data_IF_380493402401
#
_entry.id   IF_380493402401
#
_cell.length_a   1.000
_cell.length_b   1.000
_cell.length_c   1.000
_cell.angle_alpha   90.00
_cell.angle_beta   90.00
_cell.angle_gamma   90.00
#
_symmetry.space_group_name_H-M   'P 1'
#
loop_
_entity.id
_entity.type
_entity.pdbx_description
1 polymer ?
#
# COMPACT_ATOMS: atom_id res chain seq x y z
N UNK A 1 27.27 25.32 30.44
CA UNK A 1 27.21 25.31 28.99
C UNK A 1 26.52 24.40 28.07
N UNK A 2 25.57 25.32 27.41
CA UNK A 2 24.32 24.67 26.19
C UNK A 2 24.57 24.69 24.91
N UNK A 3 25.82 24.13 24.12
CA UNK A 3 25.63 23.70 23.43
C UNK A 3 24.57 22.43 23.26
N UNK A 4 23.56 22.54 22.18
CA UNK A 4 23.42 21.09 21.59
C UNK A 4 21.99 21.37 20.85
N UNK A 5 21.27 22.15 20.76
CA UNK A 5 20.18 22.19 20.27
C UNK A 5 19.87 22.25 18.76
N UNK A 6 20.81 23.30 18.40
CA UNK A 6 20.72 23.11 16.83
C UNK A 6 22.03 22.39 16.41
N UNK A 7 22.82 21.38 16.93
CA UNK A 7 23.12 20.13 16.54
C UNK A 7 22.25 18.89 16.49
N UNK A 8 21.19 18.86 17.42
CA UNK A 8 20.23 17.81 17.60
C UNK A 8 19.28 17.97 16.54
N UNK A 9 18.85 19.27 16.31
CA UNK A 9 17.90 19.38 15.14
C UNK A 9 18.66 19.22 13.78
N UNK A 10 19.84 19.45 14.10
CA UNK A 10 20.76 18.64 12.29
C UNK A 10 20.40 17.21 12.42
N UNK A 11 20.87 16.52 13.22
CA UNK A 11 20.67 15.17 13.33
C UNK A 11 19.11 14.62 13.20
N UNK A 12 18.30 15.32 13.47
CA UNK A 12 16.93 14.98 13.26
C UNK A 12 16.28 15.42 11.40
N UNK A 13 17.36 16.38 11.24
CA UNK A 13 17.14 16.72 9.78
C UNK A 13 17.89 15.64 8.60
N UNK A 14 18.45 15.33 9.17
CA UNK A 14 19.62 14.09 8.58
C UNK A 14 18.75 12.69 8.75
N UNK A 15 18.06 12.73 9.44
CA UNK A 15 16.93 10.86 9.94
C UNK A 15 15.73 11.29 9.52
N UNK A 16 15.43 12.19 8.94
CA UNK A 16 14.60 12.27 8.21
C UNK A 16 14.49 12.21 6.80
N UNK A 17 15.15 12.15 6.20
CA UNK A 17 16.00 11.62 5.14
C UNK A 17 16.52 10.18 4.89
N UNK A 18 16.68 9.60 6.10
CA UNK A 18 16.69 7.98 6.44
C UNK A 18 15.47 7.43 6.43
N UNK A 19 14.60 6.82 4.94
CA UNK A 19 13.59 6.04 4.44
C UNK A 19 14.12 4.52 4.81
N UNK A 20 13.31 3.65 5.29
CA UNK A 20 13.57 2.12 4.90
C UNK A 20 13.58 1.78 3.49
N UNK A 21 14.13 1.18 2.95
CA UNK A 21 14.61 0.82 1.47
C UNK A 21 13.30 0.16 1.01
N UNK A 22 12.21 0.19 0.28
CA UNK A 22 11.43 -0.07 -0.82
C UNK A 22 11.64 -1.42 -1.42
N UNK A 23 10.92 -2.19 -1.12
CA UNK A 23 11.01 -3.83 -1.53
C UNK A 23 11.05 -3.58 -3.45
N UNK A 24 12.40 -3.58 -3.54
CA UNK A 24 12.21 -3.54 -5.27
C UNK A 24 12.02 -4.97 -6.02
N UNK A 25 11.04 -4.62 -6.69
CA UNK A 25 10.76 -5.67 -7.78
C UNK A 25 11.52 -6.24 -8.12
N UNK A 26 11.69 -7.44 -8.22
CA UNK A 26 12.87 -8.76 -8.96
C UNK A 26 12.98 -8.29 -10.56
N UNK A 27 13.81 -8.41 -10.94
CA UNK A 27 14.03 -8.24 -12.56
C UNK A 27 12.84 -8.89 -13.23
N UNK A 28 12.93 -10.42 -12.40
CA UNK A 28 12.20 -11.21 -13.38
C UNK A 28 10.55 -11.22 -13.05
N UNK A 29 10.08 -10.51 -12.09
CA UNK A 29 8.72 -9.98 -11.50
C UNK A 29 8.03 -8.97 -12.52
N UNK A 30 9.12 -7.81 -12.99
CA UNK A 30 9.72 -6.78 -14.14
C UNK A 30 9.20 -7.17 -15.51
N UNK A 31 10.52 -8.38 -16.07
CA UNK A 31 9.97 -8.48 -16.92
C UNK A 31 8.76 -9.74 -17.31
N UNK A 32 8.31 -10.15 -16.28
CA UNK A 32 7.04 -11.28 -15.92
C UNK A 32 6.01 -10.08 -16.89
N UNK A 33 5.91 -8.69 -15.79
CA UNK A 33 4.97 -7.86 -15.88
C UNK A 33 5.11 -7.36 -17.55
N UNK A 34 6.37 -7.37 -17.89
CA UNK A 34 6.16 -6.57 -19.12
C UNK A 34 5.73 -7.41 -20.18
N UNK A 35 5.64 -8.95 -20.19
CA UNK A 35 5.45 -9.89 -20.72
C UNK A 35 4.20 -9.92 -21.05
N UNK A 36 3.12 -9.98 -19.43
CA UNK A 36 2.02 -9.75 -19.18
C UNK A 36 1.23 -8.58 -19.84
N UNK A 37 1.51 -7.93 -19.88
CA UNK A 37 1.02 -5.98 -20.68
C UNK A 37 0.79 -6.56 -21.81
N UNK A 38 2.20 -7.00 -23.20
CA UNK A 38 1.97 -7.08 -24.12
C UNK A 38 1.32 -8.04 -24.33
N UNK A 39 0.70 -9.18 -23.67
CA UNK A 39 -0.45 -10.12 -23.91
C UNK A 39 -1.50 -9.75 -23.82
N UNK A 40 -1.46 -8.43 -22.73
CA UNK A 40 -2.69 -7.70 -22.40
C UNK A 40 -3.38 -7.11 -23.59
N UNK A 41 -2.57 -6.31 -23.77
CA UNK A 41 -2.67 -4.90 -25.32
C UNK A 41 -2.79 -5.86 -26.17
N UNK A 42 -2.28 -6.77 -26.69
CA UNK A 42 -2.07 -7.86 -27.97
C UNK A 42 -3.96 -8.46 -27.98
N UNK A 43 -4.23 -9.01 -27.07
CA UNK A 43 -5.66 -9.95 -26.46
C UNK A 43 -6.17 -8.49 -26.79
N UNK A 44 -6.56 -7.59 -26.56
CA UNK A 44 -7.34 -6.07 -26.50
C UNK A 44 -7.20 -5.39 -28.12
N UNK A 45 -6.12 -5.77 -28.68
CA UNK A 45 -6.31 -5.48 -30.07
C UNK A 45 -7.28 -6.59 -31.03
N UNK A 46 -7.00 -7.45 -30.81
CA UNK A 46 -7.42 -8.84 -31.37
C UNK A 46 -9.33 -8.62 -31.33
N UNK A 47 -9.86 -8.27 -29.76
CA UNK A 47 -11.08 -8.18 -29.38
C UNK A 47 -11.44 -6.73 -30.33
N UNK A 48 -10.87 -5.52 -30.43
CA UNK A 48 -11.61 -4.46 -31.00
C UNK A 48 -10.86 -4.89 -32.71
N UNK A 49 -10.56 -5.85 -33.19
CA UNK A 49 -10.33 -6.09 -34.74
C UNK A 49 -11.91 -7.17 -34.76
N UNK A 50 -12.19 -7.59 -34.10
CA UNK A 50 -13.57 -8.59 -33.65
C UNK A 50 -14.70 -7.72 -33.97
N UNK A 51 -14.74 -6.39 -33.08
CA UNK A 51 -16.10 -5.60 -32.62
C UNK A 51 -15.74 -4.61 -33.99
N UNK A 52 -15.08 -4.06 -34.74
CA UNK A 52 -14.88 -3.44 -36.08
C UNK A 52 -15.69 -4.30 -36.79
N UNK A 53 -15.03 -5.72 -37.48
CA UNK A 53 -15.25 -6.28 -38.12
C UNK A 53 -16.91 -7.00 -37.93
N UNK A 54 -17.19 -7.28 -37.15
CA UNK A 54 -18.55 -7.36 -36.50
C UNK A 54 -19.58 -6.15 -36.82
N UNK A 55 -18.97 -4.92 -36.50
CA UNK A 55 -20.11 -3.80 -36.64
C UNK A 55 -19.59 -2.92 -38.24
N UNK A 56 -19.06 -3.43 -38.95
CA UNK A 56 -18.66 -3.15 -40.56
C UNK A 56 -19.69 -4.08 -41.80
N UNK A 57 -19.80 -5.60 -41.02
CA UNK A 57 -20.13 -6.20 -41.45
C UNK A 57 -22.02 -6.66 -41.50
N UNK A 58 -22.53 -5.96 -42.76
CA UNK A 58 -23.54 -5.82 -43.27
C UNK A 58 -24.40 -6.95 -43.79
N UNK A 59 -23.64 -8.02 -44.76
CA UNK A 59 -24.13 -9.39 -44.82
C UNK A 59 -24.99 -9.95 -43.94
N UNK A 60 -25.85 -10.67 -43.99
CA UNK A 60 -26.94 -11.48 -43.29
C UNK A 60 -27.60 -12.46 -44.65
N UNK A 61 -27.36 -13.53 -44.33
CA UNK A 61 -26.51 -14.60 -43.29
C UNK A 61 -25.11 -14.44 -43.45
N UNK A 62 -24.23 -13.99 -42.27
CA UNK A 62 -22.45 -14.23 -42.32
C UNK A 62 -22.31 -15.23 -43.26
N UNK A 63 -21.11 -15.15 -43.89
CA UNK A 63 -20.79 -16.09 -44.96
C UNK A 63 -19.76 -17.09 -43.86
N UNK A 64 -19.29 -18.87 -44.04
CA UNK A 64 -19.17 -19.38 -43.32
C UNK A 64 -17.83 -19.40 -43.05
N UNK A 65 -16.97 -17.98 -43.69
CA UNK A 65 -15.47 -17.73 -43.40
C UNK A 65 -15.64 -16.69 -42.26
N UNK A 66 -16.53 -15.90 -42.91
CA UNK A 66 -16.59 -14.89 -41.66
C UNK A 66 -16.80 -15.43 -40.15
N UNK A 67 -17.73 -16.73 -39.98
CA UNK A 67 -17.92 -17.11 -38.85
C UNK A 67 -16.76 -17.93 -38.27
N UNK A 68 -15.73 -18.90 -38.77
CA UNK A 68 -14.49 -19.18 -38.56
C UNK A 68 -13.11 -18.30 -38.23
N UNK A 69 -13.08 -16.96 -38.95
CA UNK A 69 -12.15 -16.24 -38.56
C UNK A 69 -12.61 -15.38 -37.28
N UNK A 70 -13.74 -14.72 -37.25
CA UNK A 70 -14.30 -14.52 -35.65
C UNK A 70 -14.25 -15.44 -34.52
N UNK A 71 -14.34 -16.99 -34.46
CA UNK A 71 -14.18 -17.87 -33.70
C UNK A 71 -12.83 -18.08 -33.59
N UNK A 72 -11.85 -17.73 -35.15
CA UNK A 72 -10.46 -18.04 -34.28
C UNK A 72 -9.75 -17.14 -33.61
N UNK A 73 -9.99 -15.99 -33.95
CA UNK A 73 -9.20 -15.00 -32.80
C UNK A 73 -9.75 -14.56 -31.54
N UNK A 74 -11.05 -15.14 -31.82
CA UNK A 74 -11.46 -15.07 -29.73
C UNK A 74 -11.29 -16.40 -29.22
N UNK A 75 -10.34 -17.56 -29.73
CA UNK A 75 -9.86 -18.68 -28.84
C UNK A 75 -8.27 -18.10 -28.98
N UNK A 76 -7.77 -17.41 -29.62
CA UNK A 76 -6.43 -16.74 -30.03
C UNK A 76 -6.77 -15.95 -28.14
N UNK A 77 -7.53 -14.80 -28.84
CA UNK A 77 -7.60 -13.61 -27.64
C UNK A 77 -8.13 -14.51 -25.99
N UNK A 78 -8.81 -15.19 -25.94
CA UNK A 78 -9.45 -16.01 -25.07
C UNK A 78 -7.53 -16.27 -24.37
N UNK A 79 -6.74 -17.41 -25.06
CA UNK A 79 -5.49 -18.10 -24.81
C UNK A 79 -4.41 -16.79 -24.25
N UNK A 80 -4.37 -15.98 -25.13
CA UNK A 80 -3.54 -14.73 -25.02
C UNK A 80 -4.05 -14.17 -23.21
N UNK A 81 -5.40 -13.93 -23.51
CA UNK A 81 -5.62 -13.37 -21.83
C UNK A 81 -5.33 -14.72 -21.14
N UNK A 82 -5.52 -15.96 -20.85
CA UNK A 82 -5.03 -17.40 -19.73
C UNK A 82 -3.33 -16.62 -19.76
N UNK A 83 -2.68 -16.26 -20.63
CA UNK A 83 -1.64 -16.49 -20.63
C UNK A 83 -1.13 -15.12 -19.57
N UNK A 84 -1.85 -14.14 -19.87
CA UNK A 84 -1.12 -12.89 -18.45
C UNK A 84 -1.63 -13.50 -17.01
N UNK A 85 -2.57 -14.18 -16.81
CA UNK A 85 -2.47 -14.46 -15.35
C UNK A 85 -1.54 -15.57 -15.35
N UNK A 86 -1.32 -16.49 -16.36
CA UNK A 86 -0.17 -17.59 -15.68
C UNK A 86 1.47 -17.14 -15.60
N UNK A 87 1.33 -16.20 -16.17
CA UNK A 87 2.55 -15.03 -16.15
C UNK A 87 3.15 -14.77 -15.00
N UNK A 88 2.44 -13.97 -13.74
CA UNK A 88 2.89 -13.95 -12.57
C UNK A 88 3.00 -14.29 -11.69
N UNK A 89 2.13 -15.67 -12.09
CA UNK A 89 2.06 -16.98 -11.04
C UNK A 89 3.51 -17.71 -11.34
N UNK A 90 3.45 -17.85 -12.31
CA UNK A 90 4.97 -18.85 -12.81
C UNK A 90 6.09 -17.93 -12.26
N UNK A 91 6.11 -16.67 -12.32
CA UNK A 91 7.42 -15.86 -12.02
C UNK A 91 7.07 -16.07 -10.62
N UNK A 92 6.37 -15.58 -9.59
CA UNK A 92 6.36 -16.02 -8.16
C UNK A 92 6.54 -17.33 -7.60
N UNK A 93 6.08 -17.98 -8.26
CA UNK A 93 6.80 -19.55 -7.66
C UNK A 93 7.87 -19.35 -8.49
N UNK A 94 8.97 -19.39 -9.07
CA UNK A 94 10.16 -19.35 -9.34
C UNK A 94 10.84 -18.82 -8.71
N UNK A 95 10.07 -17.20 -7.96
CA UNK A 95 10.76 -16.32 -7.20
C UNK A 95 10.58 -17.23 -5.68
N UNK A 96 9.74 -18.01 -5.56
CA UNK A 96 9.71 -18.68 -4.19
C UNK A 96 10.59 -20.02 -3.93
N UNK A 97 11.29 -20.57 -5.20
CA UNK A 97 11.96 -21.40 -5.37
C UNK A 97 13.37 -21.01 -5.04
N UNK A 98 13.45 -19.59 -5.13
CA UNK A 98 14.60 -19.02 -4.92
C UNK A 98 14.82 -18.15 -3.84
N UNK A 99 14.29 -18.28 -3.01
CA UNK A 99 13.53 -17.73 -1.21
C UNK A 99 14.94 -17.34 -1.05
N UNK A 100 15.31 -18.26 -0.41
CA UNK A 100 16.45 -18.29 0.48
C UNK A 100 17.78 -17.36 0.00
N UNK A 101 18.12 -17.54 -1.52
CA UNK A 101 18.72 -16.51 -2.07
C UNK A 101 18.75 -15.27 -2.00
N UNK A 102 17.38 -14.78 -2.33
CA UNK A 102 16.62 -13.58 -2.64
C UNK A 102 16.51 -12.77 -1.26
N UNK A 103 16.35 -13.48 -0.03
CA UNK A 103 15.99 -13.10 1.09
C UNK A 103 17.42 -12.71 1.59
N UNK A 104 18.80 -13.68 1.72
CA UNK A 104 19.65 -13.36 2.03
C UNK A 104 20.43 -12.11 1.67
N UNK A 105 20.54 -12.02 -0.03
CA UNK A 105 20.81 -10.61 -1.12
C UNK A 105 20.34 -9.61 -0.13
N UNK A 106 18.65 -9.93 -0.33
CA UNK A 106 17.78 -8.83 0.20
C UNK A 106 18.49 -8.09 1.83
N UNK A 107 18.71 -9.19 2.78
CA UNK A 107 18.78 -8.73 3.84
C UNK A 107 20.55 -8.09 3.76
N UNK A 108 21.27 -9.00 2.89
CA UNK A 108 22.65 -8.42 3.12
C UNK A 108 22.89 -6.23 2.58
N UNK A 109 21.80 -6.01 1.43
CA UNK A 109 21.33 -5.44 0.84
C UNK A 109 20.81 -3.98 1.67
N UNK A 110 19.92 -4.53 2.42
CA UNK A 110 19.12 -3.37 3.51
C UNK A 110 20.39 -3.37 4.48
N UNK A 111 20.99 -4.66 4.90
CA UNK A 111 22.41 -4.16 6.10
C UNK A 111 23.34 -2.83 5.33
N UNK A 112 23.41 -3.38 3.91
CA UNK A 112 24.29 -2.09 3.74
C UNK A 112 23.95 -0.83 3.33
N UNK A 113 22.41 -0.55 3.23
CA UNK A 113 21.91 0.68 3.47
C UNK A 113 21.53 1.25 4.40
N UNK A 114 21.14 0.39 5.47
CA UNK A 114 21.62 1.15 7.26
C UNK A 114 22.95 1.34 7.27
N UNK A 115 23.93 0.59 7.22
CA UNK A 115 24.98 0.89 7.76
C UNK A 115 25.72 2.21 6.70
N UNK A 116 25.16 1.96 5.51
CA UNK A 116 25.43 3.67 4.88
C UNK A 116 24.39 5.12 5.40
N UNK A 117 23.64 4.78 6.25
CA UNK A 117 22.94 5.62 6.96
C UNK A 117 23.56 6.15 8.00
N UNK A 118 24.08 4.76 8.58
CA UNK A 118 24.91 5.12 10.17
C UNK A 118 25.99 6.22 9.87
N UNK A 119 26.52 5.23 9.23
CA UNK A 119 28.01 6.22 8.64
C UNK A 119 27.62 7.51 8.29
N UNK A 120 26.51 7.85 7.98
CA UNK A 120 26.39 9.57 7.80
C UNK A 120 26.00 10.02 9.24
N UNK A 121 25.71 9.30 10.02
CA UNK A 121 25.31 10.01 11.29
C UNK A 121 26.34 10.02 11.97
N UNK A 122 27.51 9.40 12.32
CA UNK A 122 28.42 8.76 13.12
C UNK A 122 29.65 9.82 13.18
N UNK A 123 28.97 11.06 12.03
CA UNK A 123 29.87 12.34 12.40
C UNK A 123 29.16 13.25 13.01
N UNK A 124 28.00 12.84 13.80
CA UNK A 124 27.53 13.91 14.36
C UNK A 124 27.61 13.28 15.90
N UNK A 125 28.15 14.02 17.35
CA UNK A 125 28.34 14.31 18.28
C UNK A 125 27.81 13.26 19.13
N UNK A 126 28.02 12.44 20.05
CA UNK A 126 27.37 11.11 20.55
C UNK A 126 26.24 12.00 21.38
N UNK A 127 27.08 13.55 22.03
CA UNK A 127 25.84 13.92 23.11
C UNK A 127 24.47 14.27 22.17
N UNK A 128 24.40 14.54 20.76
CA UNK A 128 23.61 15.16 19.98
C UNK A 128 22.70 14.21 19.35
N UNK A 129 23.37 12.54 19.12
CA UNK A 129 23.00 11.28 19.11
C UNK A 129 21.68 10.99 19.77
N UNK A 130 22.47 10.95 21.34
CA UNK A 130 21.93 10.86 22.52
C UNK A 130 20.44 11.97 22.78
N UNK A 131 20.35 13.08 22.89
CA UNK A 131 19.53 13.98 22.59
C UNK A 131 18.70 13.64 21.43
N UNK A 132 18.57 13.58 20.14
CA UNK A 132 18.13 12.90 19.08
C UNK A 132 16.76 12.08 19.54
N UNK A 133 17.75 10.67 20.10
CA UNK A 133 17.12 9.20 20.48
C UNK A 133 16.44 9.72 21.57
N UNK A 134 16.54 10.60 22.40
CA UNK A 134 15.88 10.72 23.62
C UNK A 134 14.22 11.88 23.12
N UNK A 135 14.34 12.60 22.03
CA UNK A 135 13.33 13.20 21.33
C UNK A 135 11.79 12.65 20.83
N UNK A 136 12.50 11.27 20.01
CA UNK A 136 12.22 10.32 18.78
C UNK A 136 11.35 9.98 20.16
N UNK A 137 12.37 9.23 20.86
CA UNK A 137 11.51 8.04 21.56
C UNK A 137 10.42 8.49 22.51
N UNK A 138 10.41 10.33 23.31
CA UNK A 138 9.72 10.70 23.68
C UNK A 138 8.31 10.62 22.79
N UNK A 139 8.80 11.04 21.66
CA UNK A 139 7.39 11.70 20.59
C UNK A 139 6.28 9.81 20.22
N UNK A 140 7.66 8.88 19.85
CA UNK A 140 6.80 7.42 19.68
C UNK A 140 5.79 7.27 21.26
N UNK A 141 6.75 7.64 21.85
CA UNK A 141 5.69 7.18 23.59
C UNK A 141 4.31 8.05 23.62
N UNK A 142 4.45 9.60 23.36
CA UNK A 142 3.41 10.69 23.13
C UNK A 142 2.67 9.43 22.17
N UNK A 143 2.31 9.01 20.77
CA UNK A 143 1.75 8.75 20.22
C UNK A 143 1.21 7.52 20.37
N UNK A 144 1.88 6.46 20.69
CA UNK A 144 1.55 5.13 22.09
C UNK A 144 0.77 5.06 23.04
N UNK A 145 0.56 6.30 23.52
CA UNK A 145 0.04 6.40 24.65
C UNK A 145 -1.22 7.07 24.33
N UNK A 146 -1.29 8.07 23.54
CA UNK A 146 -2.70 8.67 22.86
C UNK A 146 -3.74 7.54 21.95
N UNK A 147 -2.68 6.73 21.02
CA UNK A 147 -3.54 5.85 20.37
C UNK A 147 -4.05 4.71 21.45
N UNK A 148 -3.19 4.28 22.46
CA UNK A 148 -3.46 3.54 23.01
C UNK A 148 -4.56 3.60 24.33
N UNK A 149 -4.64 5.38 24.34
CA UNK A 149 -5.90 5.20 25.28
C UNK A 149 -7.38 5.24 24.30
N UNK A 150 -7.36 5.58 22.85
CA UNK A 150 -8.31 5.70 22.21
C UNK A 150 -8.60 4.28 21.93
N UNK A 151 -7.50 3.17 21.36
CA UNK A 151 -7.83 2.18 21.01
C UNK A 151 -8.08 0.83 21.75
N UNK A 152 -6.74 0.86 22.67
CA UNK A 152 -6.17 0.15 23.46
C UNK A 152 -4.92 -0.76 22.57
N UNK A 153 -5.10 -2.04 22.60
CA UNK A 153 -4.01 -2.60 21.52
C UNK A 153 -3.74 -2.18 19.97
N UNK A 154 -2.68 -2.47 19.67
CA UNK A 154 -3.00 -2.44 18.22
C UNK A 154 -3.68 -2.97 17.40
N UNK A 155 -4.54 -4.02 17.18
CA UNK A 155 -5.84 -5.04 16.63
C UNK A 155 -6.72 -3.99 16.53
N UNK A 156 -7.46 -3.45 17.70
CA UNK A 156 -8.18 -2.21 17.80
C UNK A 156 -9.11 -1.38 16.99
N UNK A 157 -8.06 -0.78 16.20
CA UNK A 157 -8.02 -0.01 15.05
C UNK A 157 -8.70 -0.49 13.89
N UNK A 158 -8.40 -1.93 13.60
CA UNK A 158 -8.68 -2.66 12.78
C UNK A 158 -10.08 -3.29 12.90
N UNK A 159 -9.95 -3.52 14.31
CA UNK A 159 -11.62 -4.01 15.23
C UNK A 159 -12.59 -2.96 14.76
N UNK A 160 -12.05 -1.76 14.69
CA UNK A 160 -12.85 -0.44 14.88
C UNK A 160 -13.22 -0.29 12.97
N UNK A 161 -12.44 -0.27 12.14
CA UNK A 161 -12.57 -0.17 11.05
C UNK A 161 -13.64 -1.52 10.22
N UNK A 162 -13.92 -2.91 11.08
CA UNK A 162 -14.42 -3.82 10.53
C UNK A 162 -16.14 -3.62 11.03
N UNK A 163 -16.10 -2.94 12.38
CA UNK A 163 -17.12 -2.30 12.76
C UNK A 163 -18.05 -1.42 11.93
N UNK A 164 -17.15 -0.20 11.54
CA UNK A 164 -17.61 0.68 10.85
C UNK A 164 -18.01 -0.01 9.39
N UNK A 165 -17.64 -0.78 8.71
CA UNK A 165 -17.88 -1.51 7.51
C UNK A 165 -19.10 -1.83 7.65
N UNK A 166 -18.95 -3.07 8.92
CA UNK A 166 -20.59 -4.11 9.18
C UNK A 166 -21.02 -3.04 9.24
N UNK A 167 -21.71 -1.87 10.24
CA UNK A 167 -22.41 -1.17 10.26
C UNK A 167 -22.70 -0.44 8.89
N UNK A 168 -22.13 0.00 8.04
CA UNK A 168 -22.59 0.65 6.54
C UNK A 168 -23.09 -0.36 5.86
N UNK A 169 -22.86 -2.03 6.31
CA UNK A 169 -23.32 -2.71 5.35
C UNK A 169 -24.84 -3.09 6.35
N UNK A 170 -25.20 -3.36 6.83
CA UNK A 170 -26.17 -3.53 7.93
C UNK A 170 -27.21 -2.31 7.32
N UNK A 171 -26.70 -0.99 7.34
CA UNK A 171 -27.96 -0.37 7.12
C UNK A 171 -28.47 -0.19 5.48
N UNK A 172 -27.70 -0.82 4.84
CA UNK A 172 -27.94 -1.29 3.24
C UNK A 172 -26.89 -0.44 2.20
N UNK A 173 -25.91 -0.24 2.94
CA UNK A 173 -24.25 -0.18 2.29
C UNK A 173 -24.73 1.74 1.90
N UNK A 174 -23.93 1.53 0.38
CA UNK A 174 -23.72 2.98 -0.33
C UNK A 174 -24.72 3.49 -0.30
N UNK A 175 -26.31 2.29 -0.81
CA UNK A 175 -27.59 3.48 -0.93
C UNK A 175 -28.03 4.11 -0.15
N UNK A 176 -28.30 3.80 1.38
CA UNK A 176 -28.15 4.50 2.75
C UNK A 176 -27.58 5.22 3.00
N UNK A 177 -26.17 5.14 2.66
CA UNK A 177 -24.98 6.46 2.95
C UNK A 177 -25.67 7.55 2.16
N UNK A 178 -25.82 7.41 0.59
CA UNK A 178 -26.25 8.45 -0.36
C UNK A 178 -27.49 8.67 0.02
N UNK A 179 -28.55 8.04 0.11
CA UNK A 179 -30.07 8.84 0.42
C UNK A 179 -29.92 9.52 2.00
N UNK A 180 -28.91 9.11 2.73
CA UNK A 180 -29.37 9.69 3.91
C UNK A 180 -28.21 11.11 3.86
N UNK A 181 -27.18 11.26 3.33
CA UNK A 181 -26.59 12.17 2.51
C UNK A 181 -27.61 14.04 1.41
N UNK A 182 -28.03 13.01 1.20
CA UNK A 182 -28.78 14.04 0.71
C UNK A 182 -30.48 14.03 1.04
N UNK A 183 -30.46 13.41 1.80
CA UNK A 183 -31.79 13.43 2.86
C UNK A 183 -31.17 15.13 3.69
N UNK A 184 -30.00 14.70 4.01
CA UNK A 184 -29.84 15.65 5.23
C UNK A 184 -30.09 16.31 6.77
N UNK A 185 -29.92 16.48 7.53
CA UNK A 185 -30.46 17.04 8.75
C UNK A 185 -32.16 17.56 8.78
N UNK A 186 -32.59 16.83 8.29
CA UNK A 186 -34.33 16.64 8.30
C UNK A 186 -34.53 15.67 9.37
N UNK A 187 -35.85 16.39 10.16
CA UNK A 187 -36.61 15.69 11.86
C UNK A 187 -36.98 14.16 11.07
N UNK A 188 -37.36 13.93 9.80
CA UNK A 188 -37.67 12.44 9.28
C UNK A 188 -35.94 11.94 8.65
N UNK A 189 -35.23 12.30 8.69
CA UNK A 189 -34.09 11.82 8.69
C UNK A 189 -33.32 11.51 9.77
N UNK A 190 -33.52 11.87 11.01
CA UNK A 190 -32.34 12.31 12.00
C UNK A 190 -31.78 11.65 12.59
N UNK A 191 -32.36 10.10 12.69
CA UNK A 191 -31.95 9.50 12.93
C UNK A 191 -31.13 8.49 12.43
N UNK A 192 -31.48 8.23 10.65
CA UNK A 192 -30.57 7.93 10.05
C UNK A 192 -28.70 8.78 9.72
N UNK A 193 -28.95 10.14 10.33
CA UNK A 193 -28.41 10.81 10.14
C UNK A 193 -27.01 10.69 11.49
N UNK A 194 -27.66 10.57 12.50
CA UNK A 194 -27.19 9.76 13.58
C UNK A 194 -26.61 8.90 13.64
N UNK A 195 -26.90 8.03 12.77
CA UNK A 195 -26.19 6.63 12.62
C UNK A 195 -24.87 6.51 11.89
N UNK A 196 -25.42 7.09 10.85
CA UNK A 196 -24.35 7.91 9.71
C UNK A 196 -23.25 8.67 10.91
N UNK A 197 -23.22 9.63 11.19
CA UNK A 197 -22.26 10.43 12.42
C UNK A 197 -21.66 9.56 12.96
N UNK A 198 -22.12 8.42 13.85
CA UNK A 198 -21.50 7.26 14.44
C UNK A 198 -20.57 6.87 13.73
N UNK A 199 -21.22 6.16 12.86
CA UNK A 199 -20.76 4.95 11.74
C UNK A 199 -18.86 5.96 10.85
N UNK A 200 -19.40 7.13 10.45
CA UNK A 200 -18.05 7.99 10.54
C UNK A 200 -17.18 8.63 10.85
N UNK A 201 -17.75 8.86 12.52
CA UNK A 201 -17.22 9.01 13.12
C UNK A 201 -16.07 7.47 14.01
N UNK A 202 -16.55 6.86 14.03
CA UNK A 202 -15.56 5.28 14.45
C UNK A 202 -14.46 4.91 13.16
N UNK A 203 -15.08 5.08 11.89
CA UNK A 203 -14.02 5.03 10.33
C UNK A 203 -12.98 6.38 10.91
N UNK A 204 -12.95 7.67 10.39
CA UNK A 204 -12.45 8.51 11.04
C UNK A 204 -11.00 8.29 12.22
N UNK A 205 -11.79 7.52 13.59
CA UNK A 205 -10.98 7.07 14.32
C UNK A 205 -9.99 6.58 13.79
N UNK A 206 -10.58 5.29 13.38
CA UNK A 206 -10.10 3.91 12.85
C UNK A 206 -8.85 4.85 12.23
N UNK A 207 -8.72 5.69 11.15
CA UNK A 207 -7.87 5.74 9.80
C UNK A 207 -6.84 6.66 10.55
N UNK A 208 -7.24 7.52 11.52
CA UNK A 208 -6.52 8.52 12.28
C UNK A 208 -5.42 7.64 13.08
N UNK A 209 -5.93 6.38 13.56
CA UNK A 209 -5.05 5.76 14.22
C UNK A 209 -3.78 4.77 13.64
N UNK A 210 -4.54 4.25 12.39
CA UNK A 210 -3.45 3.61 11.51
C UNK A 210 -2.27 4.59 10.70
N UNK A 211 -2.70 6.23 10.99
CA UNK A 211 -1.75 7.11 10.46
C UNK A 211 -0.93 7.61 11.52
N UNK A 212 -1.40 7.26 12.74
CA UNK A 212 -0.54 7.56 13.86
C UNK A 212 -0.09 6.55 13.94
N UNK A 213 -0.01 5.52 14.00
CA UNK A 213 0.84 4.34 14.14
C UNK A 213 1.75 4.19 12.86
N UNK A 214 1.22 4.00 11.81
CA UNK A 214 2.73 4.55 10.70
C UNK A 214 3.57 5.58 11.45
N UNK A 215 3.47 6.91 11.49
CA UNK A 215 3.93 7.73 12.18
C UNK A 215 4.75 7.28 13.41
N UNK A 216 4.48 6.75 14.20
CA UNK A 216 5.11 5.47 15.09
C UNK A 216 6.24 4.89 14.51
N UNK A 217 6.28 4.33 13.06
CA UNK A 217 6.59 2.98 13.11
C UNK A 217 8.11 4.23 12.46
N UNK A 218 7.61 5.08 11.73
CA UNK A 218 9.22 5.94 10.85
C UNK A 218 9.61 6.63 12.02
N UNK A 219 9.17 6.88 13.27
CA UNK A 219 10.23 7.48 14.08
C UNK A 219 11.16 6.32 14.67
N UNK A 220 10.30 4.83 15.49
CA UNK A 220 11.17 3.68 15.56
C UNK A 220 11.90 3.74 14.99
N UNK A 221 11.75 3.55 13.25
CA UNK A 221 12.76 2.79 12.61
C UNK A 221 14.36 4.03 12.58
N UNK A 222 14.20 5.13 12.94
CA UNK A 222 15.01 6.42 13.09
C UNK A 222 15.63 6.55 14.22
N UNK A 223 14.94 5.55 15.41
CA UNK A 223 15.73 5.05 16.80
C UNK A 223 16.81 4.33 16.57
N UNK A 224 16.33 2.77 15.12
CA UNK A 224 17.15 2.16 15.15
C UNK A 224 18.34 2.19 14.39
N UNK A 225 18.34 3.26 13.44
CA UNK A 225 19.83 3.57 13.19
C UNK A 225 20.46 4.69 13.95
N UNK A 226 19.87 5.53 14.89
CA UNK A 226 20.90 5.75 16.28
C UNK A 226 22.03 4.74 16.78
N UNK A 227 20.61 3.76 17.01
CA UNK A 227 20.70 2.16 17.78
C UNK A 227 22.55 2.00 17.23
N UNK A 228 21.92 1.90 15.81
CA UNK A 228 23.15 1.20 15.12
C UNK A 228 24.47 1.54 15.15
N UNK A 229 24.60 3.15 15.17
CA UNK A 229 25.83 4.24 15.28
C UNK A 229 26.30 4.03 17.13
N UNK A 230 25.56 4.09 17.91
CA UNK A 230 25.50 3.67 19.17
C UNK A 230 26.38 2.30 19.95
N UNK A 231 26.50 1.20 18.79
CA UNK A 231 27.14 0.19 18.76
C UNK A 231 28.51 0.02 18.34
N UNK A 232 28.78 0.89 17.20
CA UNK A 232 30.24 1.00 17.14
C UNK A 232 31.19 2.42 18.22
#
# INVERSE_FOLDING_TARGET
MIPSIDKTIQVLEELSRCEPRQVRCTGVENKARVIANWCLGLSGLFLIIMACFVFLYDTRPPSIYAQIFVLMMSIISMLLAMSTLIAPIVASILLAFRWKKLSLEGLCDDIRHEQAMADRLAKFESVALKDAHFWLSRKVRRISERTGRFFGEKTAAIGLLATAYSFAAEFGGFEWISRTLVAGFRIDNLGNTVLLGVGALLLGMSIGSIALGHIAARYRYQIEIIELVGRE
#
